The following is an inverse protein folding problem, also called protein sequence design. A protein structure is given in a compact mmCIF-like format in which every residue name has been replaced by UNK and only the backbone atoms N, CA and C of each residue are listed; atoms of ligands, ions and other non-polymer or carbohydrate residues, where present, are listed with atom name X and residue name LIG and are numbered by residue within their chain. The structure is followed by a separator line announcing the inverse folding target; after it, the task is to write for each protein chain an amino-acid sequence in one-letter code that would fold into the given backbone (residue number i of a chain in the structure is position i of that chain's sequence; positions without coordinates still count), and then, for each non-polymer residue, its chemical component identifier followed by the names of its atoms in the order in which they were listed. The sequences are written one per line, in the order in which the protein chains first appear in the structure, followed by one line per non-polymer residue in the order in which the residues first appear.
data_IF_765206495421
#
_entry.id   IF_765206495421
#
_cell.length_a   1.000
_cell.length_b   1.000
_cell.length_c   1.000
_cell.angle_alpha   90.00
_cell.angle_beta   90.00
_cell.angle_gamma   90.00
#
_symmetry.space_group_name_H-M   'P 1'
#
loop_
_entity.id
_entity.type
_entity.pdbx_description
1 polymer ?
#
# COMPACT_ATOMS: atom_id res chain seq x y z
N UNK A 1 26.55 34.16 26.46
CA UNK A 1 26.35 33.01 27.85
C UNK A 1 24.92 32.27 27.70
N UNK A 2 24.25 32.51 27.19
CA UNK A 2 22.96 31.40 26.72
C UNK A 2 23.34 30.05 26.20
N UNK A 3 23.92 30.09 25.05
CA UNK A 3 24.72 29.35 24.23
C UNK A 3 25.73 28.36 24.69
N UNK A 4 26.42 29.08 25.32
CA UNK A 4 27.77 28.34 25.87
C UNK A 4 27.01 27.45 27.06
N UNK A 5 26.13 27.79 27.55
CA UNK A 5 25.35 26.88 28.88
C UNK A 5 24.12 25.74 28.06
N UNK A 6 23.92 25.85 26.52
CA UNK A 6 23.09 24.92 26.26
C UNK A 6 24.30 23.92 25.10
N UNK A 7 25.38 24.39 25.36
CA UNK A 7 26.31 23.31 24.64
C UNK A 7 27.17 22.43 25.58
N UNK A 8 26.91 22.84 27.17
CA UNK A 8 27.46 22.12 27.80
C UNK A 8 26.27 21.30 29.25
N UNK A 9 25.40 21.63 28.48
CA UNK A 9 23.88 21.07 29.33
C UNK A 9 23.93 19.30 28.33
N UNK A 10 24.28 18.77 29.79
CA UNK A 10 24.02 17.45 29.94
C UNK A 10 23.36 16.73 31.13
N UNK A 11 22.50 16.65 31.43
CA UNK A 11 22.28 16.14 32.24
C UNK A 11 21.78 14.82 32.45
N UNK A 12 21.44 14.28 30.94
CA UNK A 12 21.29 12.94 31.39
C UNK A 12 22.13 12.18 30.01
N UNK A 13 22.72 11.25 30.42
CA UNK A 13 23.26 10.14 28.56
C UNK A 13 22.06 9.40 27.51
N UNK A 14 21.82 9.85 26.56
CA UNK A 14 20.85 8.99 25.84
C UNK A 14 21.48 8.78 24.50
N UNK A 15 21.79 7.31 23.89
CA UNK A 15 22.07 7.01 23.30
C UNK A 15 21.08 6.92 21.86
N UNK A 16 21.05 8.05 20.96
CA UNK A 16 19.88 7.99 20.13
C UNK A 16 20.25 7.41 19.06
N UNK A 17 21.58 6.75 18.98
CA UNK A 17 21.89 6.13 17.86
C UNK A 17 20.91 4.85 17.70
N UNK A 18 20.89 3.94 18.47
CA UNK A 18 19.78 2.83 18.41
C UNK A 18 18.54 3.06 17.86
N UNK A 19 18.25 4.26 18.14
CA UNK A 19 16.60 4.76 17.69
C UNK A 19 16.18 5.41 16.50
N UNK A 20 17.65 5.72 16.00
CA UNK A 20 17.36 6.15 14.75
C UNK A 20 18.00 5.13 13.21
N UNK A 21 18.25 4.21 13.83
CA UNK A 21 19.20 2.82 12.96
C UNK A 21 17.88 2.16 12.60
N UNK A 22 16.77 1.71 13.83
CA UNK A 22 15.71 0.91 13.88
C UNK A 22 14.49 0.98 13.43
N UNK A 23 13.91 2.35 14.01
CA UNK A 23 12.76 2.75 14.34
C UNK A 23 12.32 2.99 13.07
N UNK A 24 10.77 2.55 12.22
CA UNK A 24 10.62 3.60 10.75
C UNK A 24 10.95 2.97 9.94
N UNK A 25 11.69 1.88 9.54
CA UNK A 25 12.50 1.72 8.18
C UNK A 25 11.64 0.85 7.15
N UNK A 26 10.89 0.21 7.72
CA UNK A 26 9.96 -1.14 7.06
C UNK A 26 8.67 0.34 6.50
N UNK A 27 8.10 1.30 7.47
CA UNK A 27 6.99 1.92 7.25
C UNK A 27 7.50 2.89 6.06
N UNK A 28 8.83 3.62 5.90
CA UNK A 28 9.46 4.18 4.93
C UNK A 28 9.54 3.76 4.11
N UNK A 29 9.97 2.33 4.08
CA UNK A 29 10.07 1.75 2.42
C UNK A 29 8.77 1.71 1.74
N UNK A 30 7.67 1.66 2.38
CA UNK A 30 6.33 0.96 2.36
C UNK A 30 6.04 2.70 2.08
N UNK A 31 6.05 3.64 2.61
CA UNK A 31 5.48 5.36 2.22
C UNK A 31 6.02 5.40 1.13
N UNK A 32 7.57 6.00 1.37
CA UNK A 32 8.35 6.30 -0.25
C UNK A 32 8.46 5.71 -1.12
N UNK A 33 8.53 4.20 -1.25
CA UNK A 33 8.27 3.46 -2.31
C UNK A 33 7.27 3.83 -3.45
N UNK A 34 6.11 3.85 -2.68
CA UNK A 34 4.75 4.25 -3.87
C UNK A 34 5.00 5.14 -4.68
N UNK A 35 6.40 6.07 -4.78
CA UNK A 35 6.39 7.01 -5.96
C UNK A 35 5.58 8.14 -5.64
N UNK A 36 4.29 8.30 -4.95
CA UNK A 36 3.48 9.03 -4.61
C UNK A 36 4.16 10.66 -4.20
N UNK A 37 3.43 12.06 -4.92
CA UNK A 37 3.89 13.10 -5.23
C UNK A 37 3.67 13.61 -3.41
N UNK A 38 4.06 14.13 -2.96
CA UNK A 38 3.74 14.96 -1.59
C UNK A 38 4.05 16.58 -1.52
N UNK A 39 3.59 17.02 -1.52
CA UNK A 39 3.48 18.80 -1.14
C UNK A 39 4.11 19.29 -0.21
N UNK A 40 4.08 18.21 1.32
CA UNK A 40 4.84 18.52 2.39
C UNK A 40 6.07 17.72 2.70
N UNK A 41 5.74 16.46 2.44
CA UNK A 41 6.75 15.60 3.32
C UNK A 41 7.45 15.12 2.36
N UNK A 42 7.95 15.40 1.20
CA UNK A 42 9.14 14.99 0.24
C UNK A 42 10.09 15.79 0.25
N UNK A 43 10.58 16.90 1.00
CA UNK A 43 11.45 17.37 1.07
C UNK A 43 11.74 17.66 2.63
N UNK A 44 11.32 16.78 3.46
CA UNK A 44 11.86 16.64 5.29
C UNK A 44 12.56 15.27 5.32
N UNK A 45 13.22 15.59 6.36
CA UNK A 45 14.19 14.65 6.70
C UNK A 45 14.11 13.77 7.51
N UNK A 46 13.87 12.37 7.45
CA UNK A 46 13.42 10.92 7.90
C UNK A 46 14.03 10.27 9.10
N UNK A 47 14.13 9.47 9.67
CA UNK A 47 14.04 7.69 9.75
C UNK A 47 14.48 7.06 9.05
N UNK A 48 15.36 6.27 9.09
CA UNK A 48 15.78 5.10 7.87
C UNK A 48 16.29 5.70 6.44
N UNK A 49 16.61 6.82 6.47
CA UNK A 49 17.39 7.22 5.23
C UNK A 49 18.39 6.42 4.19
N UNK A 50 18.61 5.39 4.57
CA UNK A 50 19.32 4.61 4.17
C UNK A 50 18.78 3.75 3.31
N UNK A 51 17.26 3.01 3.85
CA UNK A 51 16.54 2.57 3.03
C UNK A 51 16.63 2.69 1.34
N UNK A 52 16.36 3.96 1.20
CA UNK A 52 16.32 5.26 0.23
C UNK A 52 17.58 4.69 -0.59
N UNK A 53 18.74 4.73 -0.09
CA UNK A 53 20.23 4.46 0.02
C UNK A 53 20.14 2.75 -0.56
N UNK A 54 19.96 2.25 0.39
CA UNK A 54 20.08 0.60 -0.18
C UNK A 54 19.26 0.02 -1.36
N UNK A 55 18.61 0.92 -1.85
CA UNK A 55 17.73 0.82 -3.18
C UNK A 55 16.21 -0.15 -2.75
N UNK A 56 16.40 -0.26 -1.37
CA UNK A 56 15.33 -1.61 -1.16
C UNK A 56 13.76 -1.08 -1.09
N UNK A 57 13.44 0.63 -1.89
CA UNK A 57 12.20 0.66 -2.24
C UNK A 57 12.04 0.35 -3.44
N UNK A 58 12.97 -0.31 -4.43
CA UNK A 58 12.66 -0.81 -5.36
C UNK A 58 12.76 -2.64 -5.36
N UNK A 59 12.61 -3.31 -4.32
CA UNK A 59 12.49 -4.17 -4.41
C UNK A 59 11.23 -5.02 -3.64
N UNK A 60 10.57 -5.67 -4.64
CA UNK A 60 9.58 -6.18 -4.94
C UNK A 60 8.79 -7.19 -3.65
N UNK A 61 7.55 -6.63 -3.53
CA UNK A 61 7.15 -7.53 -2.35
C UNK A 61 6.24 -8.28 -2.66
N UNK A 62 6.68 -9.86 -2.32
CA UNK A 62 5.87 -10.76 -2.96
C UNK A 62 4.38 -11.19 -2.21
N UNK A 63 2.99 -11.95 -2.90
CA UNK A 63 2.19 -12.30 -2.14
C UNK A 63 0.99 -11.72 -2.90
N UNK A 64 1.02 -10.94 -3.99
CA UNK A 64 0.34 -10.29 -4.86
C UNK A 64 -0.11 -11.24 -5.95
N UNK A 65 -0.58 -11.46 -7.05
CA UNK A 65 -1.24 -11.81 -7.76
C UNK A 65 -2.12 -11.40 -8.88
N UNK A 66 -1.76 -10.85 -9.91
CA UNK A 66 -2.54 -10.00 -11.11
C UNK A 66 -3.00 -10.87 -11.85
N UNK A 67 -4.12 -11.49 -12.45
CA UNK A 67 -4.72 -12.60 -13.08
C UNK A 67 -5.09 -11.01 -14.25
N UNK A 68 -5.13 -11.11 -15.47
CA UNK A 68 -5.31 -10.09 -16.69
C UNK A 68 -6.49 -10.96 -16.96
N UNK A 69 -7.72 -11.03 -17.08
CA UNK A 69 -8.78 -12.19 -17.22
C UNK A 69 -9.23 -11.99 -18.74
N UNK A 70 -8.72 -10.73 -19.59
CA UNK A 70 -9.11 -10.12 -20.99
C UNK A 70 -8.47 -10.73 -21.54
N UNK A 71 -6.82 -10.64 -21.22
CA UNK A 71 -5.93 -11.96 -22.13
C UNK A 71 -5.46 -13.10 -21.46
N UNK A 72 -6.46 -13.46 -20.64
CA UNK A 72 -6.10 -14.87 -20.10
C UNK A 72 -4.34 -15.40 -19.05
N UNK A 73 -3.88 -13.92 -19.19
CA UNK A 73 -2.54 -13.94 -18.59
C UNK A 73 -2.59 -14.28 -16.57
N UNK A 74 -2.10 -14.91 -15.83
CA UNK A 74 -1.44 -15.11 -14.78
C UNK A 74 -0.07 -14.03 -14.37
N UNK A 75 -0.23 -13.20 -13.51
CA UNK A 75 1.60 -13.00 -13.33
C UNK A 75 1.26 -12.81 -11.92
N UNK A 76 2.46 -13.79 -11.37
CA UNK A 76 2.96 -13.42 -9.68
C UNK A 76 3.28 -12.12 -9.29
N UNK A 77 4.31 -11.45 -10.21
CA UNK A 77 5.48 -10.26 -10.40
C UNK A 77 4.46 -9.04 -10.82
N UNK A 78 4.64 -8.36 -9.70
CA UNK A 78 4.06 -6.81 -9.90
C UNK A 78 4.92 -5.88 -9.64
N UNK A 79 4.90 -4.50 -10.01
CA UNK A 79 5.85 -3.52 -9.91
C UNK A 79 5.88 -3.30 -8.30
N UNK A 80 7.16 -2.57 -7.80
CA UNK A 80 7.82 -2.37 -6.80
C UNK A 80 6.77 -1.25 -6.06
N UNK A 81 6.34 -0.09 -6.82
CA UNK A 81 5.51 0.97 -6.57
C UNK A 81 4.47 0.39 -5.83
N UNK A 82 3.63 -0.10 -7.42
CA UNK A 82 2.47 -0.59 -7.08
C UNK A 82 2.21 -1.74 -6.07
N UNK A 83 2.58 -2.32 -5.21
CA UNK A 83 2.59 -2.94 -4.37
C UNK A 83 2.46 -2.33 -3.08
N UNK A 84 3.46 -1.47 -3.26
CA UNK A 84 3.40 -0.52 -1.75
C UNK A 84 2.87 0.29 -1.98
N UNK A 85 1.85 0.91 -2.94
CA UNK A 85 0.56 1.36 -3.40
C UNK A 85 -0.53 1.44 -2.68
N UNK A 86 -0.85 -0.16 -3.35
CA UNK A 86 -2.07 -1.23 -2.41
C UNK A 86 -1.96 -1.46 -1.11
N UNK A 87 -0.63 -1.58 -0.60
CA UNK A 87 -0.54 -1.99 0.71
C UNK A 87 -0.49 -0.80 1.62
N UNK A 88 -0.73 0.12 0.94
CA UNK A 88 -0.97 1.75 1.92
C UNK A 88 -2.31 1.85 2.03
N UNK A 89 -2.87 1.73 0.86
CA UNK A 89 -4.31 2.16 0.49
C UNK A 89 -5.65 1.57 1.12
N UNK A 90 -6.45 2.43 1.85
CA UNK A 90 -7.54 1.22 2.65
C UNK A 90 -8.02 0.80 1.49
N UNK A 91 -7.85 -0.78 0.88
CA UNK A 91 -8.88 -1.16 0.06
C UNK A 91 -9.86 -2.17 1.16
N UNK A 92 -11.18 -1.91 0.18
CA UNK A 92 -12.12 -2.76 1.13
C UNK A 92 -12.17 -4.12 0.05
N UNK A 93 -12.76 -4.98 1.20
CA UNK A 93 -13.07 -6.62 0.70
C UNK A 93 -13.95 -6.53 -1.33
N UNK A 94 -13.02 -6.82 -1.74
CA UNK A 94 -14.10 -7.15 -3.53
C UNK A 94 -14.67 -5.79 -3.72
N UNK A 95 -14.46 -4.82 -3.33
CA UNK A 95 -15.54 -3.68 -4.14
C UNK A 95 -15.04 -2.80 -4.45
N UNK A 96 -13.56 -2.90 -4.06
CA UNK A 96 -12.07 -1.58 -4.62
C UNK A 96 -12.45 -2.16 -5.99
N UNK A 97 -12.77 -0.71 -6.99
CA UNK A 97 -12.12 -0.95 -8.46
C UNK A 97 -11.41 1.07 -8.77
N UNK A 98 -10.36 0.03 -9.15
CA UNK A 98 -9.03 0.99 -9.64
C UNK A 98 -9.39 1.55 -11.44
N UNK A 99 -9.06 2.42 -11.98
CA UNK A 99 -9.33 2.46 -13.44
C UNK A 99 -8.11 3.58 -13.53
N UNK A 100 -7.18 2.81 -14.28
CA UNK A 100 -6.29 4.01 -14.91
C UNK A 100 -6.30 4.38 -16.11
N UNK A 101 -5.90 5.77 -15.84
CA UNK A 101 -6.40 7.16 -16.86
C UNK A 101 -5.13 7.27 -17.37
N UNK A 102 -4.59 7.81 -18.43
CA UNK A 102 -3.42 7.97 -18.84
C UNK A 102 -3.93 10.01 -19.48
N UNK A 103 -3.28 10.76 -18.69
CA UNK A 103 -3.52 11.97 -19.64
C UNK A 103 -2.62 12.76 -19.84
N UNK A 104 -2.71 13.20 -21.54
CA UNK A 104 -1.87 13.74 -22.36
C UNK A 104 -1.30 15.28 -21.26
N UNK A 105 -1.93 15.75 -20.87
CA UNK A 105 -0.90 16.85 -20.16
C UNK A 105 -0.44 16.81 -18.83
N UNK A 106 0.74 16.95 -18.43
CA UNK A 106 1.17 17.76 -17.12
C UNK A 106 -0.05 18.63 -16.01
N UNK A 107 -0.01 18.15 -15.03
CA UNK A 107 -0.98 19.01 -14.43
C UNK A 107 -0.07 20.75 -13.94
N UNK A 108 -0.80 21.38 -13.62
CA UNK A 108 -0.45 22.34 -13.41
C UNK A 108 0.21 22.76 -11.91
N UNK A 109 1.40 22.91 -11.81
CA UNK A 109 2.31 22.79 -10.65
C UNK A 109 1.84 24.11 -9.66
N UNK A 110 1.61 24.66 -8.78
CA UNK A 110 1.12 26.05 -8.04
C UNK A 110 2.30 25.57 -6.77
N UNK A 111 2.19 23.89 -6.04
CA UNK A 111 2.92 24.19 -4.81
C UNK A 111 4.36 22.78 -4.90
N UNK A 112 5.05 22.88 -6.24
CA UNK A 112 6.27 22.59 -6.41
C UNK A 112 7.08 22.95 -5.38
N UNK A 113 6.77 24.62 -4.94
CA UNK A 113 7.72 25.29 -3.97
C UNK A 113 7.54 25.07 -2.11
N UNK A 114 5.90 24.14 -2.15
CA UNK A 114 6.11 24.28 -0.61
C UNK A 114 7.08 23.28 -0.26
N UNK A 115 6.91 22.38 -0.14
CA UNK A 115 8.21 20.93 0.19
C UNK A 115 9.91 21.92 0.08
N UNK A 116 10.30 22.12 -0.57
CA UNK A 116 11.55 22.65 -0.36
C UNK A 116 11.75 23.84 0.51
N UNK A 117 10.91 24.67 0.62
CA UNK A 117 10.54 25.98 1.58
C UNK A 117 10.23 25.21 2.61
N UNK A 118 9.50 24.40 2.98
CA UNK A 118 9.34 23.85 4.53
C UNK A 118 10.49 22.79 4.95
N UNK A 119 11.32 22.13 3.93
CA UNK A 119 12.67 21.42 4.21
C UNK A 119 13.38 22.25 4.61
N UNK A 120 13.80 24.03 3.97
CA UNK A 120 14.65 24.59 3.98
C UNK A 120 13.96 25.17 5.49
N UNK A 121 13.32 25.64 5.99
CA UNK A 121 13.03 26.32 6.71
C UNK A 121 12.93 24.98 8.47
N UNK A 122 13.05 23.58 7.97
CA UNK A 122 13.31 22.74 9.05
C UNK A 122 14.63 22.17 9.25
N UNK A 123 15.70 22.36 8.50
CA UNK A 123 16.90 21.89 8.30
C UNK A 123 17.97 23.14 8.32
N UNK A 124 17.63 24.77 8.07
CA UNK A 124 18.04 26.03 8.43
C UNK A 124 18.36 25.84 9.76
N UNK A 125 17.29 25.99 10.37
CA UNK A 125 18.14 26.42 11.93
C UNK A 125 18.59 25.24 12.92
N UNK A 126 19.19 24.11 12.68
CA UNK A 126 19.90 23.05 12.90
C UNK A 126 21.32 23.48 12.72
N UNK A 127 21.35 23.78 11.11
CA UNK A 127 22.88 24.34 10.74
C UNK A 127 23.24 25.69 11.60
N UNK A 128 21.59 26.73 11.47
CA UNK A 128 22.42 28.19 12.36
C UNK A 128 22.76 27.82 13.51
N UNK A 129 21.72 27.31 14.43
CA UNK A 129 22.22 26.57 15.72
C UNK A 129 23.27 25.60 15.49
N UNK A 130 23.58 25.40 15.43
CA UNK A 130 25.31 24.16 15.29
C UNK A 130 26.31 24.92 14.90
N UNK A 131 26.20 26.10 13.91
CA UNK A 131 27.31 27.07 13.82
C UNK A 131 27.22 28.08 15.10
N UNK A 132 26.20 28.63 15.47
CA UNK A 132 26.03 29.52 16.71
C UNK A 132 26.70 29.00 17.84
N UNK A 133 26.96 27.53 18.38
CA UNK A 133 26.88 27.15 19.23
C UNK A 133 28.88 26.21 19.16
N UNK A 134 29.18 26.48 17.83
CA UNK A 134 30.15 26.11 17.42
C UNK A 134 30.96 24.21 17.66
N UNK A 135 29.54 24.12 17.52
CA UNK A 135 29.48 22.16 17.83
C UNK A 135 29.58 21.95 15.82
N UNK A 136 30.67 21.69 15.79
CA UNK A 136 31.15 20.74 14.37
C UNK A 136 30.84 19.63 14.07
N UNK A 137 30.21 18.67 15.03
CA UNK A 137 30.00 17.63 15.25
C UNK A 137 28.35 17.50 15.06
N UNK A 138 27.06 18.93 15.34
CA UNK A 138 26.30 19.30 15.09
C UNK A 138 26.02 19.95 13.59
N UNK A 139 26.94 20.80 12.95
CA UNK A 139 27.15 20.99 11.81
C UNK A 139 26.75 19.96 11.05
N UNK A 140 28.05 18.60 10.78
CA UNK A 140 27.97 17.77 10.43
C UNK A 140 27.04 16.98 10.06
N UNK A 141 26.42 16.83 11.31
CA UNK A 141 25.29 16.34 10.89
C UNK A 141 24.07 16.31 10.52
N UNK A 142 23.68 17.73 10.73
CA UNK A 142 22.92 18.87 9.65
C UNK A 142 22.70 18.89 8.47
N UNK A 143 24.18 18.78 7.77
CA UNK A 143 24.55 18.62 6.39
C UNK A 143 24.53 17.73 5.51
N UNK A 144 24.59 16.50 6.85
CA UNK A 144 23.87 15.20 6.59
C UNK A 144 22.69 15.13 6.10
N UNK A 145 22.12 15.66 7.34
CA UNK A 145 20.13 15.25 7.08
C UNK A 145 20.61 16.01 5.76
N UNK A 146 20.82 17.46 5.40
CA UNK A 146 20.36 17.76 4.40
C UNK A 146 20.57 17.44 2.92
N UNK A 147 22.14 16.81 2.70
CA UNK A 147 22.53 15.47 2.00
C UNK A 147 21.13 14.66 1.62
N UNK A 148 20.88 14.02 2.68
CA UNK A 148 19.88 12.36 2.37
C UNK A 148 18.69 13.07 1.57
N UNK A 149 18.42 14.61 2.31
CA UNK A 149 16.69 14.65 1.59
C UNK A 149 16.81 14.89 0.10
N UNK A 150 18.04 15.60 -0.34
CA UNK A 150 18.63 15.49 -1.46
C UNK A 150 18.67 14.50 -2.34
N UNK A 151 19.23 13.50 -1.83
CA UNK A 151 19.63 12.17 -2.35
C UNK A 151 18.32 11.58 -2.89
N UNK A 152 17.61 11.33 -1.51
CA UNK A 152 15.95 10.75 -1.85
C UNK A 152 15.22 11.96 -2.99
N UNK A 153 14.94 12.61 -2.99
CA UNK A 153 14.40 13.66 -3.79
C UNK A 153 15.04 13.26 -5.53
N UNK A 154 16.43 13.16 -5.25
CA UNK A 154 16.82 12.96 -7.19
C UNK A 154 16.28 11.19 -7.19
N UNK A 155 16.98 10.17 -6.44
CA UNK A 155 16.16 9.19 -6.74
C UNK A 155 14.82 8.95 -6.69
N UNK A 156 13.47 9.86 -5.72
CA UNK A 156 12.34 9.71 -6.52
C UNK A 156 11.97 10.48 -7.37
N UNK A 157 12.61 11.46 -7.91
CA UNK A 157 12.29 12.16 -9.52
C UNK A 157 12.73 10.83 -10.70
N UNK A 158 14.27 10.31 -10.20
CA UNK A 158 14.40 9.61 -11.71
C UNK A 158 13.64 8.02 -11.69
N UNK A 159 12.79 7.56 -10.70
CA UNK A 159 12.04 6.66 -10.60
C UNK A 159 10.57 7.10 -11.00
N UNK A 160 10.06 8.18 -11.28
CA UNK A 160 8.94 8.86 -11.13
C UNK A 160 9.34 8.98 -12.22
N UNK A 161 10.31 9.40 -13.23
CA UNK A 161 10.15 9.52 -14.31
C UNK A 161 10.59 8.64 -15.29
N UNK A 162 11.31 7.55 -14.60
CA UNK A 162 10.98 5.88 -15.47
C UNK A 162 9.43 5.77 -15.66
N UNK A 163 8.47 5.74 -14.67
CA UNK A 163 7.49 5.96 -14.81
C UNK A 163 6.79 6.27 -16.14
N UNK A 164 7.02 7.53 -15.67
CA UNK A 164 6.05 8.66 -17.09
C UNK A 164 6.96 8.03 -18.43
N UNK A 165 7.96 7.75 -18.45
CA UNK A 165 8.91 7.02 -19.98
C UNK A 165 8.05 6.27 -19.97
N UNK A 166 7.75 4.83 -19.06
CA UNK A 166 6.80 3.88 -19.46
C UNK A 166 5.18 4.02 -19.72
N UNK A 167 4.95 5.25 -19.24
CA UNK A 167 3.20 5.43 -19.39
C UNK A 167 3.35 6.41 -21.47
N UNK A 168 4.77 7.05 -21.45
CA UNK A 168 4.56 7.38 -22.61
C UNK A 168 5.18 6.59 -24.22
N UNK A 169 5.90 5.99 -23.71
CA UNK A 169 5.55 4.65 -24.73
C UNK A 169 4.55 3.50 -25.06
N UNK A 170 3.79 3.50 -24.01
CA UNK A 170 2.76 2.59 -23.97
C UNK A 170 1.19 3.57 -24.36
N UNK A 171 1.47 5.19 -24.24
CA UNK A 171 0.11 6.12 -24.87
C UNK A 171 0.75 6.22 -26.22
N UNK A 172 1.72 6.22 -26.46
CA UNK A 172 2.73 6.87 -27.96
C UNK A 172 1.55 7.06 -29.34
N UNK A 173 0.84 8.15 -30.14
CA UNK A 173 -0.21 7.75 -30.89
C UNK A 173 0.11 7.44 -32.04
N UNK A 174 1.20 6.64 -32.03
CA UNK A 174 1.75 5.49 -33.38
C UNK A 174 1.43 4.15 -33.38
N UNK A 175 1.02 3.69 -32.10
CA UNK A 175 0.47 2.72 -31.44
C UNK A 175 -1.22 2.39 -31.65
N UNK A 176 -2.01 1.60 -32.46
CA UNK A 176 -3.17 1.20 -32.52
C UNK A 176 -3.64 1.64 -30.95
N UNK A 177 -4.82 1.88 -31.24
CA UNK A 177 -5.91 2.37 -29.81
C UNK A 177 -5.79 0.87 -28.94
N UNK A 178 -5.66 1.41 -27.80
CA UNK A 178 -5.04 0.38 -26.83
C UNK A 178 -6.65 -0.03 -25.95
N UNK A 179 -6.75 -1.31 -26.21
CA UNK A 179 -7.87 -2.09 -25.52
C UNK A 179 -8.05 -1.82 -24.15
N UNK A 180 -8.79 -1.18 -23.51
CA UNK A 180 -9.34 -1.38 -21.71
C UNK A 180 -9.11 -2.67 -21.02
N UNK A 181 -8.04 -3.43 -20.94
CA UNK A 181 -8.25 -4.80 -20.23
C UNK A 181 -9.37 -4.65 -18.98
N UNK A 182 -9.40 -6.19 -18.04
CA UNK A 182 -10.01 -6.20 -17.18
C UNK A 182 -9.13 -7.07 -16.13
N UNK A 183 -8.18 -6.88 -15.23
CA UNK A 183 -7.46 -7.53 -14.70
C UNK A 183 -8.40 -7.61 -13.42
N UNK A 184 -7.88 -8.92 -12.42
CA UNK A 184 -8.53 -8.93 -10.97
C UNK A 184 -6.83 -9.39 -10.12
N UNK A 185 -7.16 -8.35 -9.14
CA UNK A 185 -5.81 -8.79 -8.42
C UNK A 185 -6.00 -9.31 -7.08
N UNK A 186 -5.23 -10.18 -6.50
CA UNK A 186 -5.33 -10.13 -5.31
C UNK A 186 -4.44 -10.22 -4.29
N UNK A 187 -4.37 -9.86 -3.26
CA UNK A 187 -3.23 -9.03 -1.92
C UNK A 187 -2.55 -10.42 -1.22
N UNK A 188 -1.82 -9.84 -0.50
CA UNK A 188 -1.38 -11.27 0.38
C UNK A 188 -2.22 -11.21 2.07
N UNK A 189 -2.77 -10.08 1.73
CA UNK A 189 -4.52 -9.96 2.70
C UNK A 189 -5.52 -10.91 2.71
N UNK A 190 -5.52 -11.50 1.59
CA UNK A 190 -6.55 -11.70 0.69
C UNK A 190 -8.17 -11.02 0.00
N UNK A 191 -7.36 -10.14 -0.17
CA UNK A 191 -8.30 -8.88 -0.44
C UNK A 191 -8.20 -9.08 -2.02
N UNK A 192 -8.88 -8.46 -2.51
CA UNK A 192 -9.08 -8.59 -4.13
C UNK A 192 -9.66 -6.88 -4.23
N UNK A 193 -9.11 -6.71 -5.82
CA UNK A 193 -9.21 -5.31 -6.25
C UNK A 193 -9.70 -5.81 -8.03
N UNK A 194 -10.72 -4.74 -8.32
CA UNK A 194 -10.95 -5.10 -9.71
C UNK A 194 -9.93 -4.10 -10.23
N UNK A 195 -9.28 -4.11 -11.50
CA UNK A 195 -8.25 -3.20 -11.84
C UNK A 195 -9.16 -3.03 -13.43
N UNK A 196 -9.26 -1.73 -14.38
CA UNK A 196 -9.52 -1.41 -15.77
C UNK A 196 -8.47 -0.98 -16.11
N UNK A 197 -7.60 -1.00 -16.88
CA UNK A 197 -6.53 -0.34 -17.39
C UNK A 197 -6.30 -1.03 -19.18
N UNK A 198 -5.96 0.32 -19.74
CA UNK A 198 -5.03 0.00 -21.05
C UNK A 198 -4.02 -1.48 -20.56
N UNK A 199 -4.53 -2.16 -22.17
CA UNK A 199 -3.07 -3.13 -22.02
C UNK A 199 -1.60 -3.47 -21.61
N UNK A 200 -1.21 -1.79 -22.12
CA UNK A 200 0.14 -1.81 -22.40
C UNK A 200 0.44 -1.20 -21.12
N UNK A 201 -0.02 -0.57 -20.33
CA UNK A 201 -0.49 0.46 -18.94
C UNK A 201 -0.35 -0.89 -17.85
N UNK A 202 -0.75 -2.00 -18.23
CA UNK A 202 -0.81 -3.11 -17.19
C UNK A 202 0.55 -3.98 -17.06
N UNK A 203 1.11 -4.15 -18.62
CA UNK A 203 2.24 -5.16 -18.85
C UNK A 203 3.64 -4.02 -18.68
N UNK A 204 3.60 -3.00 -19.03
CA UNK A 204 4.74 -2.05 -19.15
C UNK A 204 4.94 -1.49 -17.68
N UNK A 205 3.94 -1.28 -17.01
CA UNK A 205 3.63 0.36 -15.54
C UNK A 205 3.78 -0.88 -14.50
N UNK A 206 2.32 -2.00 -14.44
CA UNK A 206 2.18 -2.24 -13.57
C UNK A 206 2.54 -3.85 -12.94
N UNK A 207 3.01 -4.59 -14.38
CA UNK A 207 3.54 -5.90 -14.16
C UNK A 207 5.22 -5.87 -14.15
N UNK A 208 5.77 -4.67 -14.80
CA UNK A 208 7.43 -4.28 -15.24
C UNK A 208 7.90 -3.17 -13.89
N UNK A 209 9.26 -3.84 -13.17
CA UNK A 209 9.44 -3.09 -12.41
C UNK A 209 10.49 -1.73 -12.78
N UNK A 210 10.52 -0.25 -12.34
CA UNK A 210 11.20 0.60 -12.42
C UNK A 210 12.51 0.72 -13.17
N UNK A 211 12.86 0.63 -14.08
CA UNK A 211 14.40 0.94 -14.62
C UNK A 211 14.77 2.82 -14.43
N UNK A 212 15.96 3.20 -13.52
CA UNK A 212 16.49 4.65 -13.58
C UNK A 212 16.48 4.79 -14.82
N UNK A 213 16.51 6.15 -15.10
CA UNK A 213 16.77 6.28 -16.64
C UNK A 213 18.37 6.99 -17.31
N UNK A 214 19.09 7.09 -15.48
CA UNK A 214 20.20 7.38 -15.46
C UNK A 214 21.04 6.73 -14.27
N UNK A 215 21.12 5.53 -15.02
CA UNK A 215 21.89 4.26 -14.22
C UNK A 215 23.28 4.83 -13.15
N UNK A 216 24.15 5.69 -14.19
CA UNK A 216 25.04 6.33 -13.21
C UNK A 216 24.88 7.47 -12.61
N UNK A 217 24.34 8.17 -12.27
CA UNK A 217 23.58 9.09 -11.70
C UNK A 217 22.99 8.52 -10.25
N UNK A 218 22.21 7.78 -10.83
CA UNK A 218 21.73 6.65 -10.00
C UNK A 218 22.27 5.98 -8.85
N UNK A 219 23.62 5.61 -9.16
CA UNK A 219 24.53 4.79 -8.27
C UNK A 219 25.40 5.71 -7.96
N UNK A 220 25.60 7.00 -8.37
CA UNK A 220 27.01 7.55 -7.72
C UNK A 220 25.39 8.26 -6.44
N UNK A 221 24.74 8.98 -6.75
CA UNK A 221 23.58 9.26 -5.65
C UNK A 221 23.31 8.28 -4.56
N UNK A 222 23.04 7.12 -4.80
CA UNK A 222 23.52 6.13 -3.70
C UNK A 222 24.11 6.00 -2.79
N UNK A 223 25.49 6.14 -3.86
CA UNK A 223 26.71 6.41 -2.52
C UNK A 223 26.72 7.53 -2.03
N UNK A 224 26.79 8.30 -2.11
CA UNK A 224 26.50 9.72 -1.39
C UNK A 224 25.71 9.66 -0.44
N UNK A 225 24.39 8.79 -0.72
CA UNK A 225 23.28 8.82 0.65
C UNK A 225 23.87 7.98 1.57
N UNK A 226 24.61 7.06 0.94
CA UNK A 226 25.44 5.67 1.89
C UNK A 226 26.49 6.91 3.05
N UNK A 227 27.46 7.41 2.02
CA UNK A 227 28.47 8.37 2.92
C UNK A 227 27.72 9.59 4.18
N UNK A 228 26.32 10.02 3.18
CA UNK A 228 25.64 10.98 4.12
C UNK A 228 25.22 9.91 5.46
N UNK A 229 24.83 9.18 5.50
CA UNK A 229 24.09 8.05 6.31
C UNK A 229 25.22 7.91 7.29
N UNK A 230 26.54 7.31 6.98
CA UNK A 230 27.58 6.88 7.91
C UNK A 230 28.00 8.20 8.81
N UNK A 231 28.32 9.47 8.15
CA UNK A 231 28.67 10.85 8.44
C UNK A 231 27.52 11.09 9.14
N UNK A 232 25.75 10.74 9.33
CA UNK A 232 25.04 11.04 9.96
C UNK A 232 25.00 10.68 11.41
N UNK A 233 24.97 9.30 11.58
CA UNK A 233 25.70 8.41 12.75
C UNK A 233 26.74 8.99 13.63
N UNK A 234 27.42 8.64 12.87
CA UNK A 234 28.69 9.44 14.07
C UNK A 234 28.65 10.84 14.16
N UNK A 235 28.26 11.60 13.78
CA UNK A 235 28.16 13.21 13.83
C UNK A 235 27.40 12.99 15.18
N UNK A 236 25.51 12.51 14.79
CA UNK A 236 24.80 12.51 15.67
C UNK A 236 25.38 11.94 16.89
N UNK A 237 25.83 10.80 17.73
CA UNK A 237 26.61 10.00 18.55
C UNK A 237 27.71 11.12 19.01
N UNK A 238 28.07 12.17 18.44
CA UNK A 238 29.30 13.12 18.82
C UNK A 238 28.80 14.59 19.20
N UNK A 239 27.50 14.93 18.74
CA UNK A 239 27.26 16.29 18.83
C UNK A 239 26.52 16.30 20.77
N UNK A 240 26.53 18.00 20.83
CA UNK A 240 25.94 18.43 21.53
C UNK A 240 24.28 17.48 21.79
N UNK A 241 24.39 17.18 23.44
CA UNK A 241 22.73 17.12 23.64
C UNK A 241 21.71 17.52 22.96
N UNK A 242 21.86 18.99 23.34
CA UNK A 242 20.91 19.85 22.68
C UNK A 242 20.58 19.68 20.77
N UNK A 243 21.52 19.78 20.28
CA UNK A 243 21.42 19.56 18.91
C UNK A 243 20.76 18.25 18.85
N UNK A 244 21.33 17.08 19.46
CA UNK A 244 20.65 15.50 19.57
C UNK A 244 19.59 15.91 19.35
N UNK A 245 18.84 16.07 20.59
CA UNK A 245 17.48 15.76 21.04
C UNK A 245 16.49 17.03 19.75
N UNK A 246 17.12 17.92 19.44
CA UNK A 246 16.61 18.55 18.29
C UNK A 246 16.70 18.07 16.71
N UNK A 247 17.80 17.32 16.51
CA UNK A 247 17.63 16.62 15.27
C UNK A 247 16.50 15.62 15.59
N UNK A 248 16.70 14.82 16.29
CA UNK A 248 15.69 13.47 17.10
C UNK A 248 14.38 13.74 16.65
N UNK A 249 14.15 14.94 17.21
CA UNK A 249 12.79 15.28 17.15
C UNK A 249 12.27 15.97 15.94
N UNK A 250 13.21 15.98 15.02
CA UNK A 250 12.78 17.10 13.28
C UNK A 250 12.58 15.79 13.04
N UNK A 251 13.28 14.51 13.26
CA UNK A 251 13.41 13.63 12.61
C UNK A 251 12.41 12.37 12.55
N UNK A 252 12.08 12.15 13.92
CA UNK A 252 10.33 11.84 14.29
C UNK A 252 9.53 12.28 13.60
N UNK A 253 9.36 13.57 13.98
CA UNK A 253 7.95 14.69 13.27
C UNK A 253 8.04 14.55 11.83
N UNK A 254 9.06 14.47 11.50
CA UNK A 254 8.77 14.21 9.99
C UNK A 254 8.88 12.45 9.24
N UNK A 255 9.41 11.86 10.13
CA UNK A 255 9.15 10.76 9.63
C UNK A 255 7.34 10.00 10.03
N UNK A 256 7.05 10.82 10.99
CA UNK A 256 5.22 10.48 11.45
C UNK A 256 4.36 11.13 10.11
N UNK A 257 5.03 12.20 9.63
CA UNK A 257 4.41 12.94 9.10
C UNK A 257 4.15 12.06 7.47
N UNK A 258 5.42 12.25 6.94
CA UNK A 258 6.01 10.84 5.82
C UNK A 258 4.88 9.53 6.12
N UNK A 259 4.99 9.06 7.22
CA UNK A 259 4.09 7.43 7.47
C UNK A 259 2.44 7.95 7.11
N UNK A 260 2.33 8.95 7.79
CA UNK A 260 0.49 9.10 7.67
C UNK A 260 0.32 9.47 6.40
N UNK A 261 0.99 9.57 5.39
CA UNK A 261 1.01 10.31 3.89
C UNK A 261 0.28 11.85 3.93
N UNK A 262 0.90 12.56 5.13
CA UNK A 262 0.16 14.10 5.14
C UNK A 262 1.02 15.04 3.70
N UNK A 263 0.03 15.62 2.86
CA UNK A 263 -0.01 16.18 1.63
C UNK A 263 0.58 15.26 0.25
N UNK A 264 0.09 13.48 0.71
CA UNK A 264 0.41 13.32 -0.63
C UNK A 264 -0.56 12.96 -1.48
N UNK A 265 -0.84 13.26 -3.08
CA UNK A 265 -1.71 12.97 -3.67
C UNK A 265 -1.90 11.42 -4.05
N UNK A 266 -2.83 10.66 -3.61
CA UNK A 266 -3.02 9.37 -3.87
C UNK A 266 -3.34 8.89 -5.45
N UNK A 267 -4.09 9.99 -5.74
CA UNK A 267 -4.28 9.64 -7.10
C UNK A 267 -3.29 9.65 -8.60
N UNK A 268 -2.31 10.62 -8.21
CA UNK A 268 -1.44 11.02 -9.12
C UNK A 268 0.12 10.16 -9.08
N UNK A 269 0.90 9.52 -10.05
CA UNK A 269 1.81 8.84 -10.21
C UNK A 269 2.56 8.97 -11.20
N UNK A 270 3.93 9.70 -10.89
CA UNK A 270 4.51 10.44 -11.74
C UNK A 270 3.74 12.06 -11.97
N UNK A 271 3.92 12.37 -13.25
CA UNK A 271 3.25 13.55 -13.92
C UNK A 271 2.20 12.79 -15.12
N UNK A 272 1.95 11.63 -15.50
CA UNK A 272 0.88 11.29 -16.69
C UNK A 272 0.42 10.01 -16.18
N UNK A 273 0.43 9.43 -15.19
CA UNK A 273 -0.52 8.27 -14.82
C UNK A 273 -1.62 8.68 -13.52
N UNK A 274 -2.99 8.32 -13.59
CA UNK A 274 -3.83 8.74 -12.91
C UNK A 274 -4.67 7.73 -12.19
N UNK A 275 -4.97 7.36 -10.85
CA UNK A 275 -5.12 6.21 -10.42
C UNK A 275 -7.07 6.52 -9.93
N UNK A 276 -8.14 6.69 -10.98
CA UNK A 276 -9.66 6.69 -10.41
C UNK A 276 -10.11 5.95 -9.38
N UNK A 277 -10.11 5.75 -8.10
CA UNK A 277 -10.43 4.73 -7.40
C UNK A 277 -12.09 4.89 -6.93
N UNK A 278 -12.81 3.90 -7.41
CA UNK A 278 -14.22 3.71 -6.93
C UNK A 278 -14.16 2.74 -5.72
N UNK A 279 -15.40 2.74 -4.99
CA UNK A 279 -16.00 2.12 -4.16
C UNK A 279 -17.43 1.42 -4.68
N UNK A 280 -17.39 0.19 -5.08
CA UNK A 280 -19.01 -0.25 -5.26
C UNK A 280 -19.24 -0.72 -3.51
N UNK A 281 -20.47 -0.98 -3.47
CA UNK A 281 -21.33 -1.11 -2.27
C UNK A 281 -20.82 -2.03 -1.53
N UNK A 282 -20.36 -1.47 -0.29
CA UNK A 282 -19.74 -2.10 0.74
C UNK A 282 -20.33 -4.02 1.12
N UNK A 283 -21.42 -4.44 0.59
CA UNK A 283 -22.11 -5.09 1.38
C UNK A 283 -22.02 -6.71 0.04
N UNK A 284 -21.20 -6.14 -0.90
CA UNK A 284 -21.16 -7.15 -2.02
C UNK A 284 -20.53 -8.57 -1.39
N UNK A 285 -21.38 -9.45 -1.62
CA UNK A 285 -20.62 -10.61 -1.77
C UNK A 285 -19.85 -11.14 -2.97
N UNK A 286 -19.09 -11.69 -2.46
CA UNK A 286 -17.83 -12.41 -3.86
C UNK A 286 -17.98 -12.72 -5.13
N UNK A 287 -19.07 -13.23 -5.14
CA UNK A 287 -19.96 -13.87 -6.63
C UNK A 287 -20.53 -12.17 -7.37
N UNK A 288 -20.88 -11.13 -6.32
CA UNK A 288 -21.18 -10.10 -7.26
C UNK A 288 -20.61 -9.59 -7.80
N UNK A 289 -19.45 -9.11 -6.73
CA UNK A 289 -18.09 -8.22 -7.21
C UNK A 289 -17.77 -9.21 -8.59
N UNK A 290 -17.47 -10.23 -8.86
CA UNK A 290 -17.16 -10.78 -9.73
C UNK A 290 -18.46 -10.58 -11.29
N UNK A 291 -19.34 -10.98 -10.76
CA UNK A 291 -20.78 -10.56 -11.61
C UNK A 291 -20.62 -9.19 -12.28
N UNK A 292 -20.13 -8.30 -11.81
CA UNK A 292 -19.90 -6.63 -11.66
C UNK A 292 -18.73 -6.75 -12.93
N UNK A 293 -17.71 -7.66 -13.09
CA UNK A 293 -16.90 -7.53 -13.78
C UNK A 293 -17.55 -7.74 -15.32
N UNK A 294 -18.91 -8.08 -15.75
CA UNK A 294 -19.40 -7.98 -16.91
C UNK A 294 -18.16 -9.43 -17.76
N UNK A 295 -17.64 -10.01 -17.35
CA UNK A 295 -17.24 -11.59 -18.17
C UNK A 295 -17.69 -12.16 -19.34
N UNK A 296 -17.24 -12.13 -20.31
CA UNK A 296 -17.04 -13.40 -21.51
C UNK A 296 -17.14 -14.60 -21.00
N UNK A 297 -17.91 -15.70 -21.74
CA UNK A 297 -17.94 -16.89 -21.37
C UNK A 297 -16.66 -17.51 -21.27
N UNK A 298 -15.19 -16.71 -22.40
CA UNK A 298 -14.19 -17.09 -22.58
C UNK A 298 -13.36 -16.97 -21.15
N UNK A 299 -13.58 -15.90 -20.59
CA UNK A 299 -13.19 -15.11 -19.73
C UNK A 299 -13.65 -15.96 -17.83
N UNK A 300 -15.05 -16.08 -18.25
CA UNK A 300 -15.09 -16.96 -17.25
C UNK A 300 -14.55 -18.59 -17.17
N UNK A 301 -14.21 -19.00 -17.97
CA UNK A 301 -13.47 -20.48 -18.54
C UNK A 301 -12.31 -20.17 -17.81
N UNK A 302 -11.26 -18.75 -18.00
CA UNK A 302 -10.37 -18.81 -17.47
C UNK A 302 -10.32 -18.28 -15.69
N UNK A 303 -11.74 -18.07 -15.38
CA UNK A 303 -11.49 -17.76 -13.48
C UNK A 303 -12.09 -18.89 -12.78
N UNK A 304 -12.16 -19.95 -13.59
CA UNK A 304 -12.56 -21.93 -12.98
C UNK A 304 -11.43 -22.34 -13.14
N UNK A 305 -10.20 -21.77 -14.26
CA UNK A 305 -9.04 -23.06 -14.64
C UNK A 305 -7.76 -22.13 -13.27
N UNK A 306 -8.38 -21.05 -13.02
CA UNK A 306 -7.01 -20.16 -11.86
C UNK A 306 -8.06 -20.46 -10.63
N UNK A 307 -9.05 -20.91 -10.28
CA UNK A 307 -9.82 -21.51 -9.29
C UNK A 307 -10.35 -19.74 -8.24
N UNK A 308 -10.49 -18.99 -9.26
CA UNK A 308 -10.96 -17.50 -8.96
C UNK A 308 -12.38 -18.19 -8.64
N UNK A 309 -12.96 -18.20 -9.70
CA UNK A 309 -14.36 -19.47 -9.41
C UNK A 309 -14.66 -20.57 -9.19
N UNK A 310 -15.42 -21.44 -8.44
CA UNK A 310 -15.66 -22.52 -7.80
C UNK A 310 -15.71 -23.36 -9.42
N UNK A 311 -15.48 -24.87 -9.00
CA UNK A 311 -15.74 -25.38 -9.98
C UNK A 311 -17.28 -26.08 -10.09
N UNK A 312 -17.62 -25.93 -11.55
CA UNK A 312 -19.09 -26.47 -11.86
C UNK A 312 -19.84 -27.16 -11.44
N UNK A 313 -19.37 -28.06 -10.31
CA UNK A 313 -19.68 -28.71 -9.45
C UNK A 313 -20.62 -27.87 -8.49
N UNK A 314 -20.33 -26.69 -7.76
CA UNK A 314 -21.10 -25.87 -7.26
C UNK A 314 -22.18 -25.17 -7.95
N UNK A 315 -23.22 -25.65 -7.73
CA UNK A 315 -24.24 -25.31 -8.59
C UNK A 315 -24.57 -24.09 -7.72
N UNK A 316 -25.07 -24.18 -6.52
CA UNK A 316 -25.30 -22.92 -5.28
C UNK A 316 -24.33 -21.35 -6.02
N UNK A 317 -23.49 -21.69 -6.05
CA UNK A 317 -22.97 -20.14 -6.47
C UNK A 317 -22.72 -19.82 -7.84
N UNK A 318 -23.17 -20.82 -8.55
CA UNK A 318 -23.19 -20.77 -9.97
C UNK A 318 -24.85 -19.87 -9.95
N UNK A 319 -25.69 -20.71 -9.41
CA UNK A 319 -26.80 -19.83 -9.80
C UNK A 319 -27.05 -18.83 -9.06
N UNK A 320 -26.28 -18.37 -7.90
CA UNK A 320 -26.22 -16.75 -7.42
C UNK A 320 -25.54 -16.28 -8.04
N UNK A 321 -24.23 -16.21 -8.75
CA UNK A 321 -23.51 -15.98 -9.74
C UNK A 321 -24.31 -15.28 -10.99
N UNK A 322 -25.44 -16.09 -11.59
CA UNK A 322 -26.22 -15.96 -12.98
C UNK A 322 -27.20 -14.78 -12.34
N UNK A 323 -28.27 -15.06 -11.15
CA UNK A 323 -28.77 -14.37 -10.44
C UNK A 323 -28.35 -12.47 -10.57
N UNK A 324 -27.28 -12.52 -9.92
CA UNK A 324 -26.12 -11.30 -10.01
C UNK A 324 -25.95 -10.81 -11.38
N UNK A 325 -26.06 -11.40 -12.43
CA UNK A 325 -25.57 -10.69 -13.70
C UNK A 325 -27.07 -10.41 -14.53
N UNK A 326 -27.93 -11.48 -14.19
CA UNK A 326 -29.30 -10.47 -14.59
C UNK A 326 -30.06 -9.99 -14.05
N UNK A 327 -29.73 -9.52 -12.78
CA UNK A 327 -30.02 -8.10 -12.08
C UNK A 327 -29.32 -6.93 -12.61
N UNK A 328 -27.99 -6.88 -12.68
CA UNK A 328 -27.67 -6.55 -13.66
C UNK A 328 -28.28 -5.74 -14.64
N UNK A 329 -28.65 -6.83 -15.77
CA UNK A 329 -29.07 -6.46 -16.89
C UNK A 329 -30.54 -6.00 -16.97
N UNK A 330 -31.40 -6.28 -15.92
CA UNK A 330 -32.51 -5.42 -15.41
C UNK A 330 -32.69 -4.13 -15.24
N UNK A 331 -31.42 -3.39 -15.02
CA UNK A 331 -31.79 -1.85 -15.35
C UNK A 331 -32.18 -1.33 -14.14
N UNK A 332 -32.91 -1.65 -12.82
CA UNK A 332 -33.66 -1.38 -11.76
C UNK A 332 -32.65 -1.92 -10.53
N UNK A 333 -33.09 -0.55 -9.44
CA UNK A 333 -32.10 -0.44 -7.98
C UNK A 333 -32.54 -1.66 -7.25
N UNK A 334 -31.86 -2.74 -7.15
CA UNK A 334 -31.97 -3.39 -5.52
C UNK A 334 -30.77 -4.62 -5.44
N UNK A 335 -29.84 -3.80 -5.16
CA UNK A 335 -28.46 -4.35 -4.53
C UNK A 335 -29.21 -4.59 -2.87
N UNK A 336 -29.87 -3.63 -2.20
CA UNK A 336 -30.33 -3.37 -0.91
C UNK A 336 -31.22 -5.00 -0.53
N UNK A 337 -31.92 -5.62 -1.51
CA UNK A 337 -32.81 -6.91 -1.13
C UNK A 337 -31.56 -7.76 -0.92
N UNK A 338 -30.42 -7.89 -0.81
CA UNK A 338 -29.57 -9.45 -0.62
C UNK A 338 -29.34 -9.35 0.56
N UNK A 339 -29.72 -8.25 1.88
CA UNK A 339 -29.32 -8.03 3.40
C UNK A 339 -30.46 -8.88 3.82
N UNK A 340 -31.72 -8.89 2.88
CA UNK A 340 -33.32 -9.15 3.65
C UNK A 340 -32.96 -11.08 3.57
N UNK A 341 -32.57 -11.43 1.80
CA UNK A 341 -32.29 -12.68 1.95
C UNK A 341 -31.25 -13.83 2.82
N UNK A 342 -30.10 -13.00 3.08
CA UNK A 342 -29.03 -13.49 3.90
C UNK A 342 -29.48 -13.72 5.33
N UNK A 343 -30.25 -12.72 5.59
CA UNK A 343 -30.75 -12.57 7.25
C UNK A 343 -32.37 -13.97 7.27
N UNK A 344 -32.89 -13.94 6.02
CA UNK A 344 -34.18 -14.96 6.02
C UNK A 344 -33.54 -16.48 5.87
N UNK A 345 -32.04 -16.10 5.57
CA UNK A 345 -31.24 -18.13 5.55
C UNK A 345 -30.79 -18.46 6.89
N UNK A 346 -31.05 -17.61 7.72
CA UNK A 346 -30.30 -18.16 9.37
C UNK A 346 -31.40 -18.61 10.40
N UNK A 347 -33.24 -18.32 10.06
CA UNK A 347 -34.11 -19.10 10.95
C UNK A 347 -34.14 -20.25 10.85
N UNK A 348 -33.47 -21.55 11.60
CA UNK A 348 -33.74 -22.45 11.64
C UNK A 348 -35.31 -23.13 11.71
N UNK A 349 -36.05 -23.36 10.64
CA UNK A 349 -37.68 -23.89 10.65
C UNK A 349 -38.01 -25.08 9.78
N UNK A 350 -36.58 -25.88 10.37
CA UNK A 350 -36.38 -27.26 9.36
C UNK A 350 -36.05 -28.40 10.93
N UNK A 351 -36.25 -28.07 12.02
CA UNK A 351 -36.21 -29.12 13.01
C UNK A 351 -37.69 -29.01 14.28
N UNK A 352 -38.70 -28.98 13.53
CA UNK A 352 -39.77 -28.88 14.83
C UNK A 352 -40.81 -29.36 14.08
N UNK A 353 -40.59 -30.63 12.70
CA UNK A 353 -41.94 -31.47 12.31
C UNK A 353 -41.80 -32.80 12.08
N UNK A 354 -40.56 -33.32 13.06
CA UNK A 354 -40.26 -34.04 13.19
C UNK A 354 -39.92 -35.42 14.45
N UNK A 355 -40.97 -34.65 15.24
CA UNK A 355 -40.94 -35.40 16.55
C UNK A 355 -42.77 -35.73 17.26
N UNK A 356 -43.26 -35.30 16.16
CA UNK A 356 -44.76 -35.33 16.51
C UNK A 356 -45.46 -36.91 15.68
N UNK A 357 -44.48 -37.85 15.67
CA UNK A 357 -45.78 -38.90 15.76
C UNK A 357 -44.42 -40.28 15.77
N UNK A 358 -44.24 -40.94 16.53
CA UNK A 358 -44.57 -42.00 17.20
C UNK A 358 -43.82 -42.07 18.58
N UNK A 359 -45.04 -42.61 19.76
CA UNK A 359 -45.32 -44.24 20.37
C UNK A 359 -46.01 -43.67 21.61
N UNK A 360 -47.71 -44.09 21.41
CA UNK A 360 -48.23 -44.58 22.31
C UNK A 360 -47.78 -46.19 23.21
N UNK A 361 -47.93 -45.95 24.36
CA UNK A 361 -48.42 -47.29 25.17
C UNK A 361 -47.21 -48.19 25.23
N UNK A 362 -46.83 -48.33 26.27
CA UNK A 362 -46.99 -49.45 27.04
C UNK A 362 -45.92 -49.34 28.28
N UNK A 363 -46.17 -49.86 29.72
CA UNK A 363 -46.20 -49.61 30.73
C UNK A 363 -45.70 -50.68 31.89
N UNK A 364 -45.50 -50.37 32.82
CA UNK A 364 -45.05 -50.38 34.63
C UNK A 364 -43.57 -51.04 34.68
N UNK A 365 -42.95 -50.16 35.54
CA UNK A 365 -41.56 -50.54 36.50
C UNK A 365 -41.24 -50.01 37.29
N UNK A 366 -41.24 -49.98 38.44
CA UNK A 366 -40.50 -48.99 39.36
C UNK A 366 -38.89 -48.94 39.38
N UNK A 367 -38.11 -48.03 40.07
CA UNK A 367 -37.02 -47.58 40.24
C UNK A 367 -35.81 -48.13 40.84
N UNK A 368 -34.48 -47.64 41.28
CA UNK A 368 -33.28 -48.08 41.71
C UNK A 368 -31.83 -48.46 40.61
N UNK A 369 -30.67 -48.07 40.50
CA UNK A 369 -30.21 -47.42 41.40
C UNK A 369 -28.83 -47.09 40.55
N UNK A 370 -27.64 -46.25 41.50
CA UNK A 370 -26.64 -45.16 41.09
C UNK A 370 -25.58 -46.41 40.35
N UNK A 371 -24.79 -45.66 39.58
CA UNK A 371 -23.51 -46.21 39.79
C UNK A 371 -22.56 -44.61 39.02
N UNK A 372 -21.31 -44.36 39.40
CA UNK A 372 -20.02 -43.34 39.48
C UNK A 372 -19.41 -44.68 38.11
N UNK A 373 -18.73 -43.96 37.19
CA UNK A 373 -17.28 -44.32 36.73
C UNK A 373 -16.87 -43.04 36.14
N UNK A 374 -16.06 -42.26 36.55
CA UNK A 374 -14.80 -42.05 37.22
C UNK A 374 -13.62 -42.59 35.90
N UNK A 375 -12.72 -41.37 35.64
CA UNK A 375 -10.99 -41.90 35.35
C UNK A 375 -11.09 -40.98 33.78
N UNK A 376 -10.51 -40.11 33.81
CA UNK A 376 -8.71 -39.70 33.52
C UNK A 376 -8.34 -40.70 32.13
N UNK A 377 -7.73 -39.64 31.61
CA UNK A 377 -6.62 -38.88 31.29
C UNK A 377 -5.69 -40.07 30.31
N UNK A 378 -4.84 -39.98 29.09
CA UNK A 378 -3.82 -40.39 28.46
C UNK A 378 -3.24 -39.10 27.18
#
# INVERSE_FOLDING_TARGET
MLLSTLKSWSPFRIDALGLVTILGFHEINLSVGRFLHSWITECLPFLGAFTVASNQILEPIPGFVLYNISDGIMATDLSSWFTRWLTLYPLTYTSTVLEFKTDANPLPHPRWLASPSLGICVCSPLIVLACLMGDWWGLANALSMTASVIVRKVILLQNRAAIDRAVLLSTSPSLPQDEVVKAFLTTPSGKAVTIYAPRRIVINVLLTNTTPLNPALYSATRMTGWASFAIHIVALGMTSLFNQLLSVAVLAVSTILAIRGVGDMPHLLGERLYIDVSCRSANEFRAAAYAALNLSEKEEQSMVLWNLFPHRSNTRWWERYRAAIDERSGGNKQWASWDKILAGTVTHSSLESESETRTGNDGLGAPVEKEQYGGEQG
#
